data_IF_880445848269
#
_entry.id   IF_880445848269
#
_cell.length_a   1.000
_cell.length_b   1.000
_cell.length_c   1.000
_cell.angle_alpha   90.00
_cell.angle_beta   90.00
_cell.angle_gamma   90.00
#
_symmetry.space_group_name_H-M   'P 1'
#
loop_
_entity.id
_entity.type
_entity.pdbx_description
1 polymer ?
#
# COMPACT_ATOMS: atom_id res chain seq x y z
N UNK A 1 1.81 9.62 27.94
CA UNK A 1 2.12 8.70 27.63
C UNK A 1 3.78 9.02 26.59
N UNK A 2 4.55 8.20 26.60
CA UNK A 2 5.98 8.05 25.86
C UNK A 2 6.05 8.35 24.10
N UNK A 3 6.65 8.82 23.56
CA UNK A 3 6.29 8.75 22.30
C UNK A 3 7.35 7.89 21.62
N UNK A 4 7.33 6.84 22.33
CA UNK A 4 8.15 5.49 21.38
C UNK A 4 6.60 4.45 21.61
N UNK A 5 5.96 4.91 22.59
CA UNK A 5 4.72 4.01 22.61
C UNK A 5 3.81 4.66 21.92
N UNK A 6 3.83 5.69 21.35
CA UNK A 6 2.89 5.79 20.41
C UNK A 6 3.11 5.31 18.75
N UNK A 7 4.23 4.79 18.41
CA UNK A 7 4.84 3.78 17.45
C UNK A 7 4.72 1.89 17.55
N UNK A 8 4.49 2.17 18.72
CA UNK A 8 3.86 0.96 18.99
C UNK A 8 2.76 -0.06 18.63
N UNK A 9 3.06 -1.14 18.01
CA UNK A 9 2.04 -2.21 17.27
C UNK A 9 1.64 -3.58 18.08
N UNK A 10 2.17 -3.94 19.26
CA UNK A 10 2.38 -4.84 20.16
C UNK A 10 0.98 -4.87 19.84
N UNK A 11 0.48 -6.12 19.99
CA UNK A 11 -0.89 -6.95 20.03
C UNK A 11 -1.92 -6.21 18.83
N UNK A 12 -1.32 -5.64 17.85
CA UNK A 12 -2.20 -5.35 16.34
C UNK A 12 -2.11 -6.34 15.40
N UNK A 13 -3.30 -6.51 14.50
CA UNK A 13 -3.58 -7.52 13.60
C UNK A 13 -3.82 -6.71 12.08
N UNK A 14 -2.10 -6.74 11.39
CA UNK A 14 -2.31 -6.05 10.12
C UNK A 14 -2.31 -7.30 8.56
N UNK A 15 -3.08 -6.67 7.62
CA UNK A 15 -3.15 -7.17 6.36
C UNK A 15 -2.79 -6.44 5.56
N UNK A 16 -1.73 -6.89 4.90
CA UNK A 16 -0.55 -5.90 3.70
C UNK A 16 -1.30 -7.21 2.48
N UNK A 17 -1.97 -6.41 1.19
CA UNK A 17 -2.10 -6.75 -0.34
C UNK A 17 -0.70 -6.55 -0.95
N UNK A 18 -0.88 -7.71 -1.80
CA UNK A 18 0.82 -7.70 -2.68
C UNK A 18 2.18 -7.45 -1.58
N UNK A 19 1.69 -7.77 -0.41
CA UNK A 19 2.88 -8.30 0.32
C UNK A 19 4.00 -9.62 0.57
N UNK A 20 3.79 -10.05 -0.64
CA UNK A 20 5.15 -11.22 -0.86
C UNK A 20 6.15 -10.94 -1.27
N UNK A 21 6.38 -9.20 -2.09
CA UNK A 21 7.50 -8.60 -2.96
C UNK A 21 7.58 -7.65 -2.95
N UNK A 22 8.47 -6.61 -2.69
CA UNK A 22 8.91 -5.20 -3.08
C UNK A 22 8.24 -3.66 -1.91
N UNK A 23 7.95 -3.23 -2.24
CA UNK A 23 7.07 -2.05 -1.54
C UNK A 23 6.38 -3.01 0.00
N UNK A 24 5.38 -3.94 -0.69
CA UNK A 24 4.64 -4.33 0.20
C UNK A 24 5.52 -5.50 1.20
N UNK A 25 6.41 -5.95 0.69
CA UNK A 25 7.17 -6.95 1.75
C UNK A 25 7.77 -5.81 2.82
N UNK A 26 8.34 -4.92 2.32
CA UNK A 26 9.31 -3.60 3.22
C UNK A 26 7.95 -3.42 3.91
N UNK A 27 6.79 -2.57 3.62
CA UNK A 27 6.08 -2.57 4.69
C UNK A 27 5.55 -3.40 5.72
N UNK A 28 5.23 -4.46 5.23
CA UNK A 28 4.94 -6.07 5.96
C UNK A 28 5.95 -6.12 7.00
N UNK A 29 7.62 -6.15 6.57
CA UNK A 29 8.65 -5.98 7.54
C UNK A 29 8.70 -5.05 8.64
N UNK A 30 8.50 -3.57 8.14
CA UNK A 30 8.34 -2.82 9.39
C UNK A 30 7.14 -2.79 10.58
N UNK A 31 6.21 -3.11 9.87
CA UNK A 31 4.78 -3.49 10.91
C UNK A 31 5.48 -4.84 11.61
N UNK A 32 5.88 -5.34 11.60
CA UNK A 32 6.43 -6.94 12.49
C UNK A 32 7.57 -6.07 13.29
N UNK A 33 8.67 -5.38 12.43
CA UNK A 33 9.49 -5.09 13.30
C UNK A 33 8.82 -4.00 14.38
N UNK A 34 7.58 -2.86 14.38
CA UNK A 34 7.27 -2.27 15.21
C UNK A 34 6.18 -3.69 16.29
N UNK A 35 5.70 -4.71 16.12
CA UNK A 35 5.32 -5.87 16.86
C UNK A 35 4.23 -5.98 16.97
N UNK A 36 3.67 -5.59 15.48
CA UNK A 36 2.27 -6.16 14.68
C UNK A 36 2.11 -7.32 14.25
N UNK A 37 1.16 -8.48 14.44
CA UNK A 37 0.76 -9.79 13.59
C UNK A 37 0.33 -9.46 12.52
N UNK A 38 1.47 -10.38 11.63
CA UNK A 38 1.18 -9.56 9.83
C UNK A 38 0.24 -10.86 9.05
N UNK A 39 -0.67 -10.42 8.29
CA UNK A 39 -1.07 -11.35 7.55
C UNK A 39 -0.54 -10.79 5.99
N UNK A 40 0.49 -11.26 5.04
CA UNK A 40 0.49 -11.36 3.63
C UNK A 40 -0.42 -12.36 2.86
N UNK A 41 -1.05 -11.35 1.88
CA UNK A 41 -2.01 -12.05 0.65
C UNK A 41 -0.79 -11.18 -0.57
N UNK A 42 -1.10 -12.38 -1.44
CA UNK A 42 -0.93 -12.05 -3.24
C UNK A 42 -1.14 -13.26 -3.91
N UNK A 43 -1.55 -13.09 -5.04
CA UNK A 43 -1.86 -14.22 -6.26
C UNK A 43 -0.10 -15.06 -6.29
N UNK A 44 0.29 -14.57 -5.89
CA UNK A 44 1.80 -15.89 -5.81
C UNK A 44 1.70 -16.12 -4.12
N UNK A 45 1.53 -17.40 -3.67
CA UNK A 45 1.40 -18.02 -2.72
C UNK A 45 2.38 -18.23 -2.16
N UNK A 46 3.78 -18.88 -2.94
CA UNK A 46 5.20 -19.07 -2.52
C UNK A 46 5.57 -18.17 -1.87
N UNK A 47 5.56 -16.31 -2.90
CA UNK A 47 6.16 -15.17 -2.33
C UNK A 47 5.57 -14.93 -1.11
N UNK A 48 4.24 -15.04 -0.47
CA UNK A 48 3.83 -14.48 1.02
C UNK A 48 4.39 -15.97 2.08
N UNK A 49 3.68 -17.19 1.64
CA UNK A 49 4.81 -17.85 2.31
C UNK A 49 6.61 -17.17 3.02
N UNK A 50 7.22 -17.56 2.01
CA UNK A 50 8.48 -17.30 2.74
C UNK A 50 8.64 -15.37 3.50
N UNK A 51 7.94 -14.75 2.88
CA UNK A 51 7.94 -13.33 3.87
C UNK A 51 7.20 -13.74 4.96
N UNK A 52 6.27 -14.55 5.32
CA UNK A 52 5.48 -14.98 6.25
C UNK A 52 6.30 -16.09 7.06
N UNK A 53 7.46 -16.34 7.25
CA UNK A 53 8.27 -17.12 7.54
C UNK A 53 9.66 -16.15 8.32
N UNK A 54 10.06 -15.66 7.28
CA UNK A 54 10.48 -14.38 7.84
C UNK A 54 10.06 -13.15 8.86
N UNK A 55 8.72 -13.34 8.45
CA UNK A 55 8.37 -12.18 10.06
C UNK A 55 8.05 -13.13 11.39
N UNK A 56 8.03 -14.20 10.99
CA UNK A 56 7.74 -15.50 12.74
C UNK A 56 9.11 -15.29 13.12
N UNK A 57 10.05 -15.10 12.49
CA UNK A 57 11.21 -14.95 13.02
C UNK A 57 11.68 -13.81 13.54
N UNK A 58 11.34 -12.42 13.54
CA UNK A 58 10.68 -11.31 14.48
C UNK A 58 9.99 -11.49 15.36
N UNK A 59 9.63 -12.32 15.43
CA UNK A 59 9.05 -12.74 17.02
C UNK A 59 7.50 -12.06 16.97
N UNK A 60 6.94 -12.30 15.96
CA UNK A 60 5.41 -11.94 15.49
C UNK A 60 4.83 -12.96 15.01
N UNK A 61 3.62 -12.91 15.37
CA UNK A 61 2.60 -14.38 14.44
C UNK A 61 2.27 -13.65 12.78
N UNK A 62 2.56 -14.55 12.12
CA UNK A 62 2.03 -14.32 10.64
C UNK A 62 1.67 -15.38 9.87
N UNK A 63 0.97 -14.95 8.97
CA UNK A 63 0.14 -15.95 7.87
C UNK A 63 0.07 -15.27 6.65
N UNK A 64 0.21 -16.36 5.51
CA UNK A 64 0.03 -15.60 4.15
C UNK A 64 -1.06 -16.60 3.45
N UNK A 65 -1.74 -15.89 2.56
CA UNK A 65 -2.86 -16.46 1.64
C UNK A 65 -3.03 -16.14 0.32
N UNK A 66 -3.29 -17.08 -0.64
CA UNK A 66 -3.49 -16.87 -1.79
C UNK A 66 -4.77 -15.28 -1.81
N UNK A 67 -4.45 -14.18 -2.93
CA UNK A 67 -5.40 -13.99 -3.18
C UNK A 67 -5.77 -12.81 -4.46
N UNK A 68 -6.62 -13.11 -5.39
CA UNK A 68 -6.60 -12.08 -6.52
C UNK A 68 -7.42 -10.85 -5.48
N UNK A 69 -6.75 -9.63 -5.20
CA UNK A 69 -8.10 -8.41 -4.92
C UNK A 69 -9.18 -7.96 -6.04
N UNK A 70 -9.60 -8.72 -7.34
CA UNK A 70 -10.32 -8.62 -8.02
C UNK A 70 -11.64 -9.41 -7.44
N UNK A 71 -11.56 -10.55 -6.79
CA UNK A 71 -12.03 -11.69 -6.57
C UNK A 71 -12.77 -11.21 -5.16
N UNK A 72 -13.59 -10.72 -4.68
CA UNK A 72 -14.58 -10.74 -3.17
C UNK A 72 -14.53 -12.16 -2.71
N UNK A 73 -14.56 -12.84 -2.85
CA UNK A 73 -14.63 -14.26 -2.24
C UNK A 73 -12.92 -14.70 -1.60
N UNK A 74 -12.50 -14.39 -2.29
CA UNK A 74 -11.08 -14.53 -1.86
C UNK A 74 -10.66 -13.53 -1.01
N UNK A 75 -10.76 -12.02 -0.98
CA UNK A 75 -10.62 -11.11 -0.23
C UNK A 75 -11.55 -11.43 1.45
N UNK A 76 -12.89 -11.55 0.74
CA UNK A 76 -13.60 -12.32 2.25
C UNK A 76 -13.02 -13.51 3.47
N UNK A 77 -12.45 -14.08 2.15
CA UNK A 77 -11.73 -15.40 3.18
C UNK A 77 -10.61 -15.07 3.86
N UNK A 78 -9.31 -14.43 3.36
CA UNK A 78 -8.07 -13.05 4.00
C UNK A 78 -8.94 -12.71 5.21
N UNK A 79 -10.29 -12.07 5.06
CA UNK A 79 -10.64 -10.86 6.40
C UNK A 79 -10.96 -12.04 7.58
N UNK A 80 -12.12 -13.19 7.37
CA UNK A 80 -12.19 -14.24 7.97
C UNK A 80 -11.16 -15.06 8.54
N UNK A 81 -10.17 -15.50 7.55
CA UNK A 81 -9.22 -16.21 8.66
C UNK A 81 -8.04 -14.98 9.85
N UNK A 82 -8.32 -13.87 8.77
CA UNK A 82 -7.47 -13.07 9.77
C UNK A 82 -8.53 -12.64 11.14
N UNK A 83 -9.88 -12.48 11.26
CA UNK A 83 -10.29 -12.56 12.08
C UNK A 83 -10.49 -13.67 13.20
N UNK A 84 -10.78 -14.79 12.66
CA UNK A 84 -10.78 -16.41 13.48
C UNK A 84 -9.15 -16.87 13.92
N UNK A 85 -7.94 -16.08 13.54
CA UNK A 85 -6.60 -16.67 13.96
C UNK A 85 -6.37 -15.26 15.17
N UNK A 86 -6.68 -14.11 15.06
CA UNK A 86 -5.85 -12.83 15.97
C UNK A 86 -7.30 -12.31 16.24
N UNK A 87 -8.51 -12.60 16.11
CA UNK A 87 -9.76 -12.14 17.26
C UNK A 87 -9.89 -10.32 16.37
N UNK A 88 -8.67 -9.56 15.67
CA UNK A 88 -8.74 -8.54 15.36
C UNK A 88 -8.72 -8.37 13.73
N UNK A 89 -8.65 -7.07 13.39
CA UNK A 89 -7.97 -6.56 12.55
C UNK A 89 -8.06 -5.21 12.63
N UNK A 90 -6.83 -4.65 13.01
CA UNK A 90 -6.80 -3.32 13.45
C UNK A 90 -5.94 -2.21 12.31
N UNK A 91 -5.12 -2.88 11.23
CA UNK A 91 -4.91 -2.20 10.11
C UNK A 91 -4.84 -3.19 8.93
N UNK A 92 -4.93 -2.61 7.79
CA UNK A 92 -5.02 -2.48 6.33
C UNK A 92 -4.30 -1.97 5.63
N UNK A 93 -3.48 -2.19 4.48
CA UNK A 93 -2.36 -1.86 3.87
C UNK A 93 -2.75 -2.27 2.21
N UNK A 94 -3.43 -1.57 1.41
CA UNK A 94 -3.68 -1.99 0.48
C UNK A 94 -2.91 -1.31 -0.70
N UNK A 95 -1.59 -2.38 -0.87
CA UNK A 95 -0.54 -2.35 -1.50
C UNK A 95 -0.50 -3.04 -2.96
N UNK A 96 -1.29 -4.40 -3.29
CA UNK A 96 -1.59 -4.57 -4.25
C UNK A 96 -2.02 -3.54 -5.55
N UNK A 97 -1.25 -3.86 -6.36
CA UNK A 97 -0.83 -3.18 -7.77
C UNK A 97 -0.85 -3.78 -8.74
N UNK A 98 -0.81 -2.92 -10.20
CA UNK A 98 -0.07 -3.72 -11.52
C UNK A 98 -0.16 -2.09 -12.40
N UNK A 99 0.72 -1.88 -13.39
CA UNK A 99 0.58 -1.34 -14.29
C UNK A 99 0.60 -1.40 -15.84
N UNK A 100 0.30 -0.89 -17.09
CA UNK A 100 0.49 -1.41 -18.21
C UNK A 100 0.81 0.03 -18.79
N UNK A 101 1.75 -0.57 -20.34
CA UNK A 101 2.65 0.70 -20.79
C UNK A 101 2.34 1.00 -21.75
N UNK A 102 1.90 1.70 -22.46
CA UNK A 102 1.68 1.81 -24.32
C UNK A 102 1.17 3.17 -24.71
N UNK A 103 1.69 3.56 -25.80
CA UNK A 103 0.99 5.23 -26.09
C UNK A 103 -0.65 4.96 -26.03
N UNK A 104 -0.46 6.26 -25.12
CA UNK A 104 -1.81 6.66 -24.57
C UNK A 104 -3.15 6.08 -25.80
N UNK A 105 -2.67 6.90 -27.25
CA UNK A 105 -3.98 6.29 -28.28
C UNK A 105 -3.97 4.91 -28.76
N UNK A 106 -3.31 4.20 -28.59
CA UNK A 106 -3.05 3.14 -28.17
C UNK A 106 -2.83 1.98 -26.92
N UNK A 107 -3.88 2.66 -26.18
CA UNK A 107 -3.81 1.45 -24.99
C UNK A 107 -4.90 0.61 -24.81
N UNK A 108 -4.53 -0.77 -25.64
CA UNK A 108 -5.83 -1.64 -25.45
C UNK A 108 -7.34 -1.42 -23.93
N UNK A 109 -8.45 -1.28 -24.26
CA UNK A 109 -9.51 -1.20 -22.89
C UNK A 109 -8.80 -2.02 -22.44
N UNK A 110 -8.68 -3.75 -22.39
CA UNK A 110 -8.94 -4.42 -21.70
C UNK A 110 -7.74 -4.62 -20.93
N UNK A 111 -6.77 -3.57 -21.11
CA UNK A 111 -5.15 -3.23 -20.10
C UNK A 111 -5.75 -2.30 -19.33
N UNK A 112 -6.60 -1.14 -19.61
CA UNK A 112 -7.34 -0.28 -18.77
C UNK A 112 -7.95 -0.98 -17.95
N UNK A 113 -8.83 -1.63 -18.15
CA UNK A 113 -9.86 -2.53 -16.97
C UNK A 113 -9.22 -2.97 -16.09
N UNK A 114 -7.82 -3.93 -17.01
CA UNK A 114 -7.24 -4.53 -15.81
C UNK A 114 -6.31 -3.73 -14.42
N UNK A 115 -6.16 -2.88 -14.92
CA UNK A 115 -5.27 -1.70 -14.19
C UNK A 115 -6.16 -1.26 -13.23
N UNK A 116 -7.58 -0.68 -13.98
CA UNK A 116 -8.26 -0.46 -12.96
C UNK A 116 -9.19 -1.36 -11.68
N UNK A 117 -9.24 -2.30 -12.71
CA UNK A 117 -9.81 -3.55 -11.45
C UNK A 117 -9.14 -3.99 -10.45
N UNK A 118 -7.49 -3.71 -10.64
CA UNK A 118 -6.37 -4.57 -9.86
C UNK A 118 -6.42 -3.10 -8.57
N UNK A 119 -6.24 -1.67 -8.91
CA UNK A 119 -5.43 -0.76 -8.72
C UNK A 119 -6.19 0.01 -7.92
N UNK A 120 -7.95 0.28 -8.46
CA UNK A 120 -8.80 1.11 -7.87
C UNK A 120 -9.86 -0.10 -7.18
N UNK A 121 -10.82 -0.76 -7.85
CA UNK A 121 -12.01 -1.70 -7.55
C UNK A 121 -11.16 -2.75 -6.52
N UNK A 122 -10.02 -3.18 -6.52
CA UNK A 122 -9.48 -4.12 -5.83
C UNK A 122 -9.45 -3.55 -4.06
N UNK A 123 -8.58 -2.16 -4.38
CA UNK A 123 -8.58 -1.78 -3.21
C UNK A 123 -9.67 -0.68 -2.04
N UNK A 124 -11.00 -1.02 -3.10
CA UNK A 124 -12.28 -0.36 -2.71
C UNK A 124 -12.88 -1.81 -1.85
N UNK A 125 -12.98 -2.55 -2.54
CA UNK A 125 -13.23 -4.09 -2.24
C UNK A 125 -12.36 -3.94 -0.40
N UNK A 126 -11.19 -4.52 -0.65
CA UNK A 126 -10.67 -4.93 0.48
C UNK A 126 -11.23 -4.13 1.78
N UNK A 127 -11.08 -2.74 1.11
CA UNK A 127 -11.29 -1.32 2.25
C UNK A 127 -12.73 -1.17 2.60
N UNK A 128 -13.67 -1.88 1.91
CA UNK A 128 -14.96 -1.86 2.45
C UNK A 128 -15.07 -3.10 3.09
N UNK A 129 -14.45 -4.33 3.19
CA UNK A 129 -14.51 -5.40 4.09
C UNK A 129 -14.20 -5.52 5.51
N UNK A 130 -12.92 -4.76 5.30
CA UNK A 130 -11.77 -4.50 6.43
C UNK A 130 -12.44 -3.56 7.69
N UNK A 131 -13.18 -2.12 6.75
CA UNK A 131 -13.91 -1.31 7.21
C UNK A 131 -15.08 -1.75 8.44
N UNK A 132 -15.52 -2.64 7.69
CA UNK A 132 -16.77 -3.63 8.64
C UNK A 132 -16.34 -4.20 9.64
N UNK A 133 -15.01 -4.83 9.68
CA UNK A 133 -14.88 -5.17 10.69
C UNK A 133 -14.64 -4.38 11.87
N UNK A 134 -13.71 -3.36 11.33
CA UNK A 134 -12.94 -2.33 12.13
C UNK A 134 -14.33 -1.16 12.73
N UNK A 135 -15.07 -0.96 11.99
CA UNK A 135 -16.04 -0.68 12.58
C UNK A 135 -17.01 -1.14 13.68
N UNK A 136 -16.72 -2.28 13.63
CA UNK A 136 -18.00 -3.31 15.07
C UNK A 136 -16.41 -3.12 15.83
N UNK A 137 -15.29 -3.39 15.46
CA UNK A 137 -14.01 -2.56 16.89
C UNK A 137 -13.94 -1.67 17.11
N UNK A 138 -14.80 -0.51 16.76
CA UNK A 138 -14.72 0.82 17.36
C UNK A 138 -13.16 1.45 16.93
N UNK A 139 -12.56 0.94 16.32
CA UNK A 139 -11.09 1.68 15.41
C UNK A 139 -10.54 0.78 14.48
N UNK A 140 -9.66 1.51 13.59
CA UNK A 140 -8.96 0.67 12.79
C UNK A 140 -7.91 2.06 12.19
N UNK A 141 -7.44 1.22 11.20
CA UNK A 141 -6.23 2.50 10.35
C UNK A 141 -6.05 1.61 8.85
N UNK A 142 -6.41 2.43 7.80
CA UNK A 142 -6.06 1.89 6.45
C UNK A 142 -5.31 2.88 5.67
N UNK A 143 -4.42 2.09 5.55
CA UNK A 143 -3.23 2.58 4.76
C UNK A 143 -3.49 2.36 2.91
N UNK A 144 -3.35 3.15 2.03
CA UNK A 144 -3.59 2.93 0.95
C UNK A 144 -2.10 3.21 -0.02
N UNK A 145 -1.38 2.24 -0.94
CA UNK A 145 -0.26 3.19 -1.44
C UNK A 145 -0.42 3.80 -3.08
N UNK A 146 -0.76 5.02 -2.90
CA UNK A 146 -0.71 5.70 -4.20
C UNK A 146 0.27 5.92 -4.68
N UNK A 147 0.67 6.64 -5.67
CA UNK A 147 1.54 7.28 -6.14
C UNK A 147 2.17 8.42 -6.51
N UNK A 148 3.26 8.86 -6.73
CA UNK A 148 3.45 10.56 -6.96
C UNK A 148 2.77 10.65 -8.43
N UNK A 149 3.27 9.54 -9.07
CA UNK A 149 2.16 9.63 -10.78
C UNK A 149 0.58 9.48 -10.67
N UNK A 150 0.37 9.44 -9.59
CA UNK A 150 -1.52 9.98 -9.33
C UNK A 150 -1.65 11.78 -9.02
N UNK A 151 -0.62 12.44 -8.92
CA UNK A 151 -0.48 13.67 -8.38
C UNK A 151 -0.44 14.31 -9.57
N UNK A 152 0.31 13.89 -10.45
CA UNK A 152 0.05 15.05 -12.34
C UNK A 152 0.52 14.31 -13.27
N UNK A 153 0.33 14.60 -14.75
CA UNK A 153 0.67 14.30 -15.73
C UNK A 153 2.19 13.71 -15.81
N UNK A 154 2.42 12.75 -16.36
CA UNK A 154 4.00 12.03 -16.31
C UNK A 154 4.65 12.61 -17.99
N UNK A 155 5.67 13.17 -18.22
CA UNK A 155 6.64 12.92 -19.69
C UNK A 155 6.08 11.10 -20.28
N UNK A 156 5.17 11.23 -21.58
CA UNK A 156 5.30 10.13 -22.40
C UNK A 156 6.78 8.95 -22.59
N UNK A 157 7.85 10.10 -22.72
CA UNK A 157 8.86 9.69 -23.65
C UNK A 157 10.01 8.85 -21.81
N UNK A 158 9.47 9.10 -20.72
CA UNK A 158 9.70 8.42 -19.09
C UNK A 158 9.15 7.30 -19.00
N UNK A 159 7.60 8.07 -19.15
CA UNK A 159 6.54 6.54 -18.72
C UNK A 159 5.14 7.02 -18.95
N UNK A 160 5.02 6.84 -20.20
CA UNK A 160 3.54 6.61 -20.72
C UNK A 160 2.59 5.29 -20.07
N UNK A 161 1.79 5.63 -19.37
CA UNK A 161 1.09 4.40 -17.94
C UNK A 161 -0.67 5.39 -17.54
N UNK A 162 -1.09 5.62 -18.61
CA UNK A 162 -2.15 6.80 -18.44
C UNK A 162 -2.77 6.00 -17.53
N UNK A 163 -3.44 4.69 -17.37
CA UNK A 163 -4.38 3.89 -16.75
C UNK A 163 -3.73 3.33 -15.62
N UNK A 164 -2.70 3.77 -15.27
CA UNK A 164 -1.71 3.64 -13.73
C UNK A 164 -2.10 4.52 -12.84
N UNK A 165 -1.50 5.98 -13.88
CA UNK A 165 -1.91 7.50 -13.41
C UNK A 165 -3.29 7.70 -12.70
N UNK A 166 -3.95 7.84 -13.92
CA UNK A 166 -5.49 7.60 -13.57
C UNK A 166 -5.67 7.14 -12.19
N UNK A 167 -5.07 5.44 -12.05
CA UNK A 167 -5.96 4.52 -10.92
C UNK A 167 -4.86 5.33 -9.61
N UNK A 168 -4.55 5.62 -9.81
CA UNK A 168 -3.58 6.33 -8.41
C UNK A 168 -4.05 7.20 -8.43
N UNK A 169 -3.88 8.46 -8.83
CA UNK A 169 -5.08 10.19 -8.41
C UNK A 169 -6.63 9.27 -7.85
N UNK A 170 -7.53 8.15 -8.84
CA UNK A 170 -8.28 7.47 -8.41
C UNK A 170 -8.30 7.01 -6.60
N UNK A 171 -7.17 6.64 -6.57
CA UNK A 171 -6.48 6.08 -4.77
C UNK A 171 -6.11 7.30 -3.92
N UNK A 172 -5.84 8.76 -4.54
CA UNK A 172 -5.74 9.67 -4.10
C UNK A 172 -6.86 9.89 -3.44
N UNK A 173 -8.13 10.18 -4.61
CA UNK A 173 -9.41 10.87 -3.77
C UNK A 173 -10.09 9.94 -2.58
N UNK A 174 -10.44 8.65 -3.35
CA UNK A 174 -10.71 7.92 -2.74
C UNK A 174 -10.33 7.39 -0.87
N UNK A 175 -9.06 7.58 -0.99
CA UNK A 175 -8.69 7.84 0.30
C UNK A 175 -9.02 9.14 1.18
N UNK A 176 -8.98 9.98 0.54
CA UNK A 176 -9.88 11.50 1.23
C UNK A 176 -11.18 11.22 1.15
N UNK A 177 -12.01 10.37 0.75
CA UNK A 177 -13.82 10.85 0.83
C UNK A 177 -14.27 9.38 1.57
N UNK A 178 -13.32 8.30 1.65
CA UNK A 178 -13.34 7.51 2.85
C UNK A 178 -12.66 7.48 3.87
N UNK A 179 -11.79 8.10 4.23
CA UNK A 179 -11.81 8.79 5.43
C UNK A 179 -12.75 9.97 6.16
N UNK A 180 -13.33 10.18 5.43
CA UNK A 180 -14.04 11.51 5.67
C UNK A 180 -15.55 10.69 6.57
N UNK A 181 -15.98 9.45 5.62
CA UNK A 181 -16.85 8.67 5.82
C UNK A 181 -16.78 7.79 7.18
N UNK A 182 -15.59 7.63 7.46
CA UNK A 182 -14.76 6.20 8.66
C UNK A 182 -14.39 6.89 9.74
N UNK A 183 -13.82 8.52 9.43
CA UNK A 183 -13.58 9.01 10.75
C UNK A 183 -14.78 8.97 11.91
N UNK A 184 -16.20 9.03 11.49
CA UNK A 184 -17.07 9.17 12.68
C UNK A 184 -17.06 7.32 13.59
N UNK A 185 -16.47 6.41 12.65
CA UNK A 185 -16.13 5.21 13.64
C UNK A 185 -14.61 5.01 13.98
N UNK A 186 -13.91 6.07 14.75
CA UNK A 186 -12.73 5.90 14.37
C UNK A 186 -11.25 5.10 14.02
N UNK A 187 -11.73 4.99 12.45
CA UNK A 187 -10.79 5.04 11.32
C UNK A 187 -10.32 5.27 10.77
N UNK A 188 -9.31 5.55 10.57
CA UNK A 188 -8.40 6.61 9.96
C UNK A 188 -7.85 5.58 8.41
N UNK A 189 -7.96 6.40 7.65
CA UNK A 189 -7.79 6.45 6.40
C UNK A 189 -6.51 7.42 5.82
N UNK A 190 -5.37 6.61 5.39
CA UNK A 190 -4.39 7.86 4.80
C UNK A 190 -3.87 7.14 3.71
N UNK A 191 -3.08 7.89 3.14
CA UNK A 191 -2.31 6.92 1.89
C UNK A 191 -0.50 7.27 1.85
N UNK A 192 0.28 6.72 1.58
CA UNK A 192 1.28 6.77 1.32
C UNK A 192 1.62 7.23 -0.62
N UNK A 193 2.43 7.97 -0.87
CA UNK A 193 2.66 8.42 -2.58
C UNK A 193 4.25 7.84 -2.55
N UNK A 194 4.47 6.93 -3.12
CA UNK A 194 5.59 6.87 -2.79
C UNK A 194 6.18 7.58 -4.67
N UNK A 195 7.32 7.94 -4.26
CA UNK A 195 8.24 8.52 -5.93
C UNK A 195 9.13 6.87 -6.49
N UNK A 196 9.71 7.27 -7.17
CA UNK A 196 10.78 6.28 -7.55
C UNK A 196 11.26 5.24 -7.03
N UNK A 197 10.94 3.88 -6.58
CA UNK A 197 11.53 2.69 -6.03
C UNK A 197 11.67 1.48 -6.63
N UNK A 198 12.54 0.81 -6.95
CA UNK A 198 13.19 -0.16 -7.13
C UNK A 198 12.47 -1.02 -7.55
N UNK A 199 11.13 -1.25 -8.33
CA UNK A 199 10.28 -2.66 -7.58
C UNK A 199 9.78 -3.42 -9.21
N UNK A 200 9.35 -4.41 -9.64
CA UNK A 200 9.13 -5.37 -10.91
C UNK A 200 8.27 -4.22 -11.59
N UNK A 201 7.32 -3.22 -11.25
CA UNK A 201 6.65 -2.24 -12.26
C UNK A 201 7.10 -0.85 -12.32
N UNK A 202 9.10 -0.91 -11.72
CA UNK A 202 9.69 0.36 -12.33
C UNK A 202 10.98 -0.28 -12.87
N UNK A 203 10.91 -1.24 -12.65
CA UNK A 203 12.27 -2.46 -13.10
C UNK A 203 12.70 -2.00 -14.22
N UNK A 204 12.32 -1.72 -15.33
CA UNK A 204 12.17 -1.14 -17.23
C UNK A 204 12.60 -0.46 -17.19
N UNK A 205 12.14 0.61 -16.15
CA UNK A 205 12.18 2.30 -16.46
C UNK A 205 13.39 2.79 -15.91
N UNK A 206 13.76 1.79 -14.90
CA UNK A 206 15.37 2.39 -14.31
C UNK A 206 16.30 1.81 -14.78
N UNK A 207 15.90 0.84 -15.76
CA UNK A 207 17.14 -0.08 -16.37
C UNK A 207 17.30 0.60 -17.62
N UNK A 208 16.23 1.70 -18.51
CA UNK A 208 16.72 2.07 -19.37
C UNK A 208 17.20 3.37 -19.04
N UNK A 209 16.64 4.46 -17.30
CA UNK A 209 16.38 5.82 -17.56
C UNK A 209 16.97 6.24 -16.78
N UNK A 210 17.56 5.15 -15.80
CA UNK A 210 18.87 5.28 -14.36
C UNK A 210 19.12 7.15 -13.98
N UNK A 211 19.93 7.32 -14.65
CA UNK A 211 20.73 8.68 -15.15
C UNK A 211 19.80 9.76 -14.69
N UNK A 212 19.06 9.61 -15.82
CA UNK A 212 18.04 10.86 -16.44
C UNK A 212 17.01 11.02 -14.86
N UNK A 213 16.89 10.03 -14.59
CA UNK A 213 15.67 9.82 -13.42
C UNK A 213 15.73 10.24 -12.23
N UNK A 214 17.45 9.98 -11.74
CA UNK A 214 18.38 10.22 -10.39
C UNK A 214 18.38 11.87 -10.52
N UNK A 215 18.60 12.51 -11.79
CA UNK A 215 18.80 13.68 -11.87
C UNK A 215 17.83 14.77 -11.78
N UNK A 216 16.52 14.29 -11.46
CA UNK A 216 14.89 14.44 -11.72
C UNK A 216 14.46 14.43 -9.89
N UNK A 217 15.41 13.65 -9.19
CA UNK A 217 14.88 13.12 -8.03
C UNK A 217 16.33 14.09 -7.08
N UNK A 218 16.03 15.34 -6.45
CA UNK A 218 16.75 16.48 -5.22
C UNK A 218 17.44 15.43 -4.20
N UNK A 219 17.01 14.16 -3.97
CA UNK A 219 17.75 13.53 -3.28
C UNK A 219 18.91 12.81 -3.96
N UNK A 220 18.98 12.90 -5.24
CA UNK A 220 19.72 12.18 -6.39
C UNK A 220 19.74 10.53 -6.32
N UNK A 221 18.89 9.34 -5.95
CA UNK A 221 18.58 8.51 -5.47
C UNK A 221 17.42 8.07 -5.44
N UNK A 222 17.29 6.56 -5.83
CA UNK A 222 15.95 6.21 -5.57
C UNK A 222 15.39 5.76 -4.14
N UNK A 223 14.12 5.36 -4.04
CA UNK A 223 14.04 5.19 -2.61
C UNK A 223 14.56 3.52 -2.34
N UNK A 224 14.87 3.30 -1.23
CA UNK A 224 15.70 1.49 -0.77
C UNK A 224 14.83 1.57 0.10
N UNK A 225 14.83 0.21 0.53
CA UNK A 225 14.39 -0.97 1.47
C UNK A 225 13.71 -0.22 2.63
N UNK A 226 14.77 1.21 3.56
CA UNK A 226 14.09 1.38 4.43
C UNK A 226 13.30 2.79 4.60
N UNK A 227 13.27 3.18 3.48
CA UNK A 227 12.82 4.93 3.06
C UNK A 227 10.96 4.33 3.25
N UNK A 228 10.51 3.32 3.03
CA UNK A 228 9.10 3.28 3.61
C UNK A 228 8.33 2.96 4.76
N UNK A 229 9.60 2.52 5.61
CA UNK A 229 9.03 2.03 6.94
C UNK A 229 8.88 3.00 7.87
N UNK A 230 9.36 4.06 7.83
CA UNK A 230 8.63 4.58 8.85
C UNK A 230 7.51 5.12 8.86
N UNK A 231 6.95 5.64 7.36
CA UNK A 231 6.04 6.36 6.80
C UNK A 231 4.80 5.20 6.85
N UNK A 232 5.07 3.93 6.84
CA UNK A 232 4.27 2.93 7.21
C UNK A 232 3.82 2.78 8.42
N UNK A 233 4.61 2.88 9.74
CA UNK A 233 4.44 2.68 10.59
C UNK A 233 3.72 3.87 11.97
N UNK A 234 4.26 4.98 11.14
CA UNK A 234 3.83 6.07 11.76
C UNK A 234 2.20 6.27 11.21
N UNK A 235 1.70 6.00 10.23
CA UNK A 235 0.47 6.12 9.65
C UNK A 235 -0.60 4.52 10.24
N UNK A 236 -0.03 3.70 10.78
CA UNK A 236 -0.49 2.49 11.07
C UNK A 236 -0.68 2.33 12.54
N UNK A 237 -0.03 3.57 13.32
CA UNK A 237 0.05 3.83 14.61
C UNK A 237 -0.55 5.04 15.21
N UNK A 238 -0.03 4.76 16.50
CA UNK A 238 -1.40 6.22 17.16
C UNK A 238 -0.68 7.14 17.20
N UNK A 239 0.57 7.07 16.51
CA UNK A 239 1.18 8.54 16.17
C UNK A 239 0.41 9.39 15.05
N UNK A 240 -0.55 8.81 14.52
CA UNK A 240 -1.46 9.71 13.33
C UNK A 240 -2.63 9.10 13.41
N UNK A 241 -3.09 9.20 14.96
CA UNK A 241 -4.83 9.03 15.43
C UNK A 241 -5.28 10.25 14.70
N UNK A 242 -4.34 11.67 14.63
CA UNK A 242 -5.41 12.90 14.18
C UNK A 242 -5.13 13.01 12.57
N UNK A 243 -4.49 12.18 12.08
CA UNK A 243 -4.01 12.25 10.64
C UNK A 243 -5.48 11.38 9.76
N UNK A 244 -6.30 12.20 9.20
CA UNK A 244 -7.35 11.80 8.32
C UNK A 244 -7.09 12.33 6.79
N UNK A 245 -7.45 11.17 5.91
CA UNK A 245 -7.41 11.80 4.63
C UNK A 245 -6.09 12.33 3.99
N UNK A 246 -4.92 12.35 5.11
CA UNK A 246 -3.28 12.67 4.23
C UNK A 246 -3.00 11.83 3.20
N UNK A 247 -2.56 12.11 2.03
CA UNK A 247 -1.49 11.74 1.83
C UNK A 247 -0.05 11.97 1.62
N UNK A 248 0.67 11.38 2.27
CA UNK A 248 1.72 11.37 2.55
C UNK A 248 3.20 10.95 1.49
N UNK A 249 3.67 12.10 0.83
CA UNK A 249 4.35 11.46 0.04
C UNK A 249 5.86 11.07 0.42
N UNK A 250 6.73 10.45 -0.48
CA UNK A 250 7.95 9.54 0.04
C UNK A 250 8.68 9.62 -1.41
N UNK A 251 9.12 10.54 -1.64
CA UNK A 251 9.86 10.52 -3.04
C UNK A 251 11.21 11.09 -3.46
N UNK A 252 11.84 11.59 -2.34
CA UNK A 252 13.19 12.40 -2.31
C UNK A 252 13.57 13.55 -2.88
N UNK A 253 12.02 14.44 -2.97
CA UNK A 253 11.72 15.77 -3.64
C UNK A 253 11.59 15.63 -4.47
N UNK A 254 10.80 14.64 -5.16
CA UNK A 254 10.41 14.74 -6.96
C UNK A 254 8.82 15.69 -7.35
N UNK A 255 8.45 15.92 -6.37
CA UNK A 255 7.36 16.37 -6.70
C UNK A 255 7.30 18.02 -5.94
N UNK A 256 8.50 17.97 -5.32
CA UNK A 256 8.82 19.43 -4.85
C UNK A 256 9.53 20.75 -5.58
N UNK A 257 9.96 19.65 -7.05
CA UNK A 257 10.39 20.68 -7.82
C UNK A 257 9.03 21.61 -8.48
N UNK A 258 9.16 22.67 -8.87
CA UNK A 258 8.50 24.13 -9.48
C UNK A 258 8.86 23.62 -11.14
#
# INVERSE_FOLDING_TARGET
MDVNDLFNLKNKTAIVTGGGKGLGEQIANALAEAGANVVVCSRDLASCQKVSEDLKQKGVKSLAYACDVTKEEEIQHVIEETERHFGTLDILVNNSGTSWMAPTLDLPADKWDKVMNVNLKGLFLFSQKAARVMQKQGNGKIINIASVSGMGGTDPKLMDTIAYNTSKGGVITFTKDLAVKLAPYNIQVNAIAPGMFPTKITEKIIEHSAPMLKEQIPAKRFGGENDLKGAAVFLSSRASDYCVGHILVVDGGMTSLI
#
